data_IF_661682685221
#
_entry.id   IF_661682685221
#
_cell.length_a   1.000
_cell.length_b   1.000
_cell.length_c   1.000
_cell.angle_alpha   90.00
_cell.angle_beta   90.00
_cell.angle_gamma   90.00
#
_symmetry.space_group_name_H-M   'P 1'
#
loop_
_entity.id
_entity.type
_entity.pdbx_description
1 polymer ?
#
# COMPACT_ATOMS: atom_id res chain seq x y z
N UNK A 1 7.40 -27.33 92.04
CA UNK A 1 6.21 -28.18 92.82
C UNK A 1 5.05 -27.09 93.33
N UNK A 2 3.81 -27.21 93.60
CA UNK A 2 2.51 -26.70 93.51
C UNK A 2 2.41 -25.73 92.40
N UNK A 3 1.02 -26.36 91.61
CA UNK A 3 0.19 -26.77 92.07
C UNK A 3 -0.98 -25.98 92.59
N UNK A 4 -2.26 -25.40 91.54
CA UNK A 4 -3.76 -25.26 91.54
C UNK A 4 -4.20 -24.81 91.13
N UNK A 5 -5.33 -25.70 90.63
CA UNK A 5 -6.27 -24.85 89.64
C UNK A 5 -7.27 -24.17 90.62
N UNK A 6 -8.46 -23.13 89.66
CA UNK A 6 -9.87 -22.95 90.09
C UNK A 6 -10.23 -23.66 88.36
N UNK A 7 -11.45 -24.69 88.41
CA UNK A 7 -13.16 -24.02 89.00
C UNK A 7 -13.53 -22.74 88.35
N UNK A 8 -14.48 -22.73 88.28
CA UNK A 8 -15.65 -23.55 87.49
C UNK A 8 -16.75 -22.29 86.60
N UNK A 9 -17.44 -23.07 85.83
CA UNK A 9 -18.15 -23.95 85.66
C UNK A 9 -19.01 -23.84 84.19
N UNK A 10 -20.22 -24.54 83.68
CA UNK A 10 -20.89 -24.91 82.25
C UNK A 10 -21.82 -23.45 82.11
N UNK A 11 -21.68 -22.91 81.19
CA UNK A 11 -23.06 -22.72 80.15
C UNK A 11 -22.55 -22.20 78.69
N UNK A 12 -23.02 -22.94 77.60
CA UNK A 12 -24.43 -23.67 77.24
C UNK A 12 -25.58 -22.35 76.34
N UNK A 13 -24.68 -22.09 75.23
CA UNK A 13 -26.02 -21.07 74.61
C UNK A 13 -25.40 -21.68 72.77
N UNK A 14 -26.44 -21.82 72.28
CA UNK A 14 -26.16 -22.34 70.57
C UNK A 14 -26.89 -21.26 70.16
N UNK A 15 -26.07 -20.54 68.78
CA UNK A 15 -27.28 -19.60 68.53
C UNK A 15 -26.49 -19.18 66.88
N UNK A 16 -27.13 -19.31 65.86
CA UNK A 16 -26.87 -18.10 64.24
C UNK A 16 -25.76 -18.75 63.50
N UNK A 17 -25.64 -19.74 62.98
CA UNK A 17 -25.27 -19.82 61.11
C UNK A 17 -25.46 -18.58 60.85
N UNK A 18 -24.74 -17.70 60.30
CA UNK A 18 -23.94 -16.50 59.41
C UNK A 18 -23.81 -16.63 58.16
N UNK A 19 -24.03 -17.11 57.55
CA UNK A 19 -22.99 -17.33 56.14
C UNK A 19 -23.67 -16.24 55.78
N UNK A 20 -22.24 -14.76 55.52
CA UNK A 20 -22.33 -14.01 54.89
C UNK A 20 -22.32 -14.72 53.35
N UNK A 21 -22.96 -14.71 52.36
CA UNK A 21 -22.86 -14.87 51.05
C UNK A 21 -22.03 -13.33 50.27
N UNK A 22 -20.51 -13.61 49.79
CA UNK A 22 -20.13 -12.60 49.36
C UNK A 22 -20.28 -12.75 48.17
N UNK A 23 -21.45 -12.35 47.29
CA UNK A 23 -21.37 -11.35 46.07
C UNK A 23 -20.42 -10.77 45.64
N UNK A 24 -19.46 -11.61 44.57
CA UNK A 24 -19.30 -10.78 43.74
C UNK A 24 -19.44 -10.26 42.77
N UNK A 25 -19.48 -8.86 42.66
CA UNK A 25 -19.53 -7.83 42.26
C UNK A 25 -18.59 -7.92 40.70
N UNK A 26 -19.43 -9.09 39.99
CA UNK A 26 -18.54 -9.00 38.40
C UNK A 26 -18.11 -7.83 37.40
N UNK A 27 -17.79 -6.73 37.74
CA UNK A 27 -17.62 -6.07 36.49
C UNK A 27 -17.15 -6.48 35.26
N UNK A 28 -18.51 -6.13 34.27
CA UNK A 28 -18.15 -6.82 33.21
C UNK A 28 -17.73 -5.54 32.56
N UNK A 29 -16.15 -5.92 32.40
CA UNK A 29 -15.18 -4.63 31.33
C UNK A 29 -15.86 -5.27 30.12
N UNK A 30 -16.91 -4.55 29.92
CA UNK A 30 -17.10 -3.88 28.07
C UNK A 30 -15.89 -3.49 27.56
N UNK A 31 -14.75 -4.31 27.49
CA UNK A 31 -13.57 -4.18 26.65
C UNK A 31 -14.59 -4.11 25.01
N UNK A 32 -14.65 -2.70 25.43
CA UNK A 32 -15.02 -2.18 23.80
C UNK A 32 -14.09 -2.11 23.23
N UNK A 33 -14.33 -3.25 22.17
CA UNK A 33 -13.63 -3.03 21.05
C UNK A 33 -12.92 -1.57 19.91
N UNK A 34 -11.66 -0.94 20.37
CA UNK A 34 -11.24 -0.36 19.96
C UNK A 34 -11.28 -0.78 18.82
N UNK A 35 -12.00 -0.18 17.76
CA UNK A 35 -11.71 -0.71 16.01
C UNK A 35 -10.24 0.65 16.25
N UNK A 36 -9.54 -0.11 15.30
CA UNK A 36 -8.31 0.69 15.16
C UNK A 36 -9.02 1.49 13.90
N UNK A 37 -8.24 2.88 14.23
CA UNK A 37 -8.60 3.99 12.98
C UNK A 37 -8.20 3.26 12.03
N UNK A 38 -9.19 3.05 11.05
CA UNK A 38 -8.30 2.46 9.65
C UNK A 38 -7.54 3.39 9.00
N UNK A 39 -6.06 2.82 9.47
CA UNK A 39 -5.46 3.35 9.36
C UNK A 39 -5.43 3.94 7.27
N UNK A 40 -4.87 5.17 6.68
CA UNK A 40 -5.45 5.18 5.30
C UNK A 40 -4.59 4.99 4.59
N UNK A 41 -4.04 4.30 3.29
CA UNK A 41 -3.16 3.47 2.36
C UNK A 41 -2.11 4.39 2.08
N UNK A 42 -0.93 4.56 1.77
CA UNK A 42 0.17 5.33 1.26
C UNK A 42 0.19 5.68 -0.02
N UNK A 43 -0.06 6.63 -0.46
CA UNK A 43 -0.23 7.53 -1.90
C UNK A 43 0.91 6.97 -2.90
N UNK A 44 1.27 5.95 -3.63
CA UNK A 44 2.59 5.47 -4.13
C UNK A 44 2.76 6.29 -6.06
N UNK A 45 1.16 7.03 -6.13
CA UNK A 45 1.02 8.00 -7.23
C UNK A 45 1.58 6.56 -8.45
N UNK A 46 2.36 7.32 -9.09
CA UNK A 46 3.13 6.80 -10.60
C UNK A 46 4.33 5.72 -10.28
N UNK A 47 4.38 5.48 -8.67
CA UNK A 47 5.68 4.70 -8.51
C UNK A 47 4.81 3.43 -8.65
N UNK A 48 3.67 3.35 -8.30
CA UNK A 48 2.64 1.96 -7.82
C UNK A 48 2.71 0.92 -9.42
N UNK A 49 3.66 1.48 -10.46
CA UNK A 49 3.36 0.24 -11.45
C UNK A 49 4.76 -0.54 -11.80
N UNK A 50 5.72 0.10 -10.32
CA UNK A 50 7.20 -0.16 -10.89
C UNK A 50 7.31 -1.49 -9.48
N UNK A 51 7.99 -2.85 -10.30
CA UNK A 51 8.12 -3.60 -9.25
C UNK A 51 9.74 -3.33 -8.87
N UNK A 52 10.56 -2.44 -9.26
CA UNK A 52 11.65 -1.96 -8.95
C UNK A 52 12.06 -0.73 -9.67
N UNK A 53 12.50 0.27 -8.48
CA UNK A 53 12.79 1.69 -8.85
C UNK A 53 14.26 2.40 -8.13
N UNK A 54 15.17 2.46 -9.16
CA UNK A 54 16.47 2.75 -8.46
C UNK A 54 16.80 4.88 -8.56
N UNK A 55 17.63 5.07 -7.76
CA UNK A 55 17.65 6.74 -7.78
C UNK A 55 18.88 7.02 -8.63
N UNK A 56 20.26 6.06 -8.16
CA UNK A 56 20.95 5.71 -9.15
C UNK A 56 21.82 4.88 -10.14
N UNK A 57 21.62 3.44 -9.92
CA UNK A 57 21.66 2.44 -10.97
C UNK A 57 20.41 1.62 -10.70
N UNK A 58 20.37 0.85 -11.19
CA UNK A 58 20.04 -1.04 -11.28
C UNK A 58 20.53 -1.39 -11.89
N UNK A 59 20.72 -2.67 -11.17
CA UNK A 59 21.64 -4.08 -11.68
C UNK A 59 21.11 -5.43 -10.77
N UNK A 60 21.75 -6.22 -11.85
CA UNK A 60 20.87 -7.28 -11.61
C UNK A 60 21.89 -8.66 -11.82
N UNK A 61 22.15 -10.06 -11.15
CA UNK A 61 23.04 -10.79 -11.77
C UNK A 61 22.16 -11.92 -11.76
N UNK A 62 22.42 -12.78 -12.79
CA UNK A 62 21.66 -13.98 -12.95
C UNK A 62 19.69 -14.04 -13.55
N UNK A 63 18.84 -14.65 -13.29
CA UNK A 63 17.54 -15.30 -13.99
C UNK A 63 16.54 -14.54 -13.05
N UNK A 64 16.67 -13.03 -12.27
CA UNK A 64 15.31 -12.30 -11.73
C UNK A 64 14.61 -12.17 -12.71
N UNK A 65 13.18 -12.59 -12.23
CA UNK A 65 12.00 -12.10 -12.86
C UNK A 65 10.87 -10.99 -12.35
N UNK A 66 10.22 -9.47 -13.01
CA UNK A 66 9.82 -8.43 -12.69
C UNK A 66 8.32 -8.42 -13.31
N UNK A 67 7.34 -8.64 -12.37
CA UNK A 67 6.01 -8.52 -12.78
C UNK A 67 5.79 -6.87 -12.27
N UNK A 68 6.43 -5.67 -13.27
CA UNK A 68 5.93 -4.54 -13.01
C UNK A 68 7.57 -3.75 -14.07
N UNK A 69 7.14 -2.70 -13.70
CA UNK A 69 7.62 -1.67 -14.49
C UNK A 69 8.76 -1.55 -13.81
N UNK A 70 9.96 -1.25 -14.60
CA UNK A 70 11.50 -1.20 -14.08
C UNK A 70 11.98 -0.11 -14.33
N UNK A 71 12.73 0.68 -13.32
CA UNK A 71 13.04 2.31 -13.65
C UNK A 71 14.34 2.65 -12.90
N UNK A 72 15.00 3.57 -13.42
CA UNK A 72 15.77 4.33 -12.74
C UNK A 72 15.86 6.14 -13.12
N UNK A 73 15.86 6.68 -12.39
CA UNK A 73 16.52 8.17 -12.41
C UNK A 73 16.68 8.94 -11.13
N UNK A 74 17.09 10.27 -11.24
CA UNK A 74 18.11 10.33 -12.46
C UNK A 74 18.83 9.79 -12.70
N UNK A 75 19.58 8.55 -12.58
CA UNK A 75 20.17 7.76 -12.68
C UNK A 75 20.16 7.22 -13.96
N UNK A 76 21.33 6.65 -14.45
CA UNK A 76 20.96 6.00 -16.16
C UNK A 76 21.29 4.79 -16.38
N UNK A 77 21.44 4.29 -15.91
CA UNK A 77 22.24 2.86 -15.79
C UNK A 77 21.26 1.64 -15.11
N UNK A 78 20.72 0.91 -16.19
CA UNK A 78 20.16 -0.33 -15.51
C UNK A 78 20.98 -1.49 -15.91
N UNK A 79 21.81 -2.49 -15.70
CA UNK A 79 22.24 -3.57 -16.09
C UNK A 79 21.70 -5.05 -15.97
N UNK A 80 22.24 -6.04 -16.35
CA UNK A 80 22.02 -7.70 -16.27
C UNK A 80 20.09 -7.49 -16.74
N UNK A 81 19.80 -7.42 -17.59
CA UNK A 81 18.62 -7.54 -18.00
C UNK A 81 18.65 -7.50 -19.73
N UNK A 82 18.73 -8.63 -20.53
CA UNK A 82 18.96 -9.90 -19.96
C UNK A 82 20.19 -10.23 -19.26
N UNK A 83 20.29 -11.32 -18.43
CA UNK A 83 19.16 -12.39 -18.13
C UNK A 83 18.07 -11.85 -17.50
N UNK A 84 17.96 -11.00 -16.70
CA UNK A 84 16.92 -10.50 -15.98
C UNK A 84 15.91 -9.56 -16.92
N UNK A 85 14.36 -10.56 -16.40
CA UNK A 85 13.72 -10.67 -17.32
C UNK A 85 12.16 -9.32 -16.82
N UNK A 86 12.07 -8.43 -17.21
CA UNK A 86 10.75 -7.29 -16.91
C UNK A 86 9.73 -8.56 -18.10
N UNK A 87 8.43 -8.60 -17.47
CA UNK A 87 7.25 -9.57 -17.53
C UNK A 87 6.20 -8.83 -18.67
N UNK A 88 5.94 -8.78 -19.74
CA UNK A 88 4.74 -8.12 -20.39
C UNK A 88 3.66 -7.94 -19.58
N UNK A 89 2.85 -6.91 -19.76
CA UNK A 89 2.99 -5.41 -20.68
C UNK A 89 3.88 -5.17 -19.97
N UNK A 90 4.71 -4.78 -18.76
CA UNK A 90 5.37 -3.49 -17.82
C UNK A 90 6.79 -3.18 -19.03
N UNK A 91 7.30 -2.03 -18.63
CA UNK A 91 8.32 -1.54 -19.60
C UNK A 91 9.67 -1.48 -18.59
N UNK A 92 10.72 -0.96 -18.98
CA UNK A 92 12.27 -0.25 -18.45
C UNK A 92 12.13 0.90 -19.08
N UNK A 93 11.95 2.11 -17.87
CA UNK A 93 12.00 3.37 -17.99
C UNK A 93 13.50 3.73 -18.11
N UNK A 94 14.09 4.65 -18.15
CA UNK A 94 15.95 4.79 -17.66
C UNK A 94 15.24 6.26 -17.83
N UNK A 95 15.49 7.24 -17.30
CA UNK A 95 15.78 8.67 -17.09
C UNK A 95 14.54 9.56 -18.19
N UNK A 96 13.62 9.17 -18.32
CA UNK A 96 12.25 9.29 -19.19
C UNK A 96 11.29 10.01 -17.71
N UNK A 97 10.04 11.06 -18.77
CA UNK A 97 9.09 11.60 -17.61
C UNK A 97 8.52 10.58 -16.85
N UNK A 98 8.71 9.09 -17.06
CA UNK A 98 7.94 8.36 -16.40
C UNK A 98 8.51 7.85 -14.59
N UNK A 99 9.58 7.93 -15.29
CA UNK A 99 10.58 7.64 -14.42
C UNK A 99 11.45 8.59 -13.46
N UNK A 100 11.14 9.95 -14.05
CA UNK A 100 11.11 10.58 -13.66
C UNK A 100 9.92 10.97 -12.41
N UNK A 101 8.77 11.21 -12.89
CA UNK A 101 7.51 11.29 -11.91
C UNK A 101 7.67 10.13 -10.95
N UNK A 102 7.82 8.90 -11.53
CA UNK A 102 7.60 7.97 -10.49
C UNK A 102 8.90 8.09 -8.89
N UNK A 103 9.68 8.89 -9.20
CA UNK A 103 10.64 9.08 -8.35
C UNK A 103 10.19 10.70 -7.15
N UNK A 104 9.59 11.40 -7.86
CA UNK A 104 8.87 12.09 -7.32
C UNK A 104 7.73 11.91 -6.68
N UNK A 105 6.87 11.20 -7.10
CA UNK A 105 5.72 10.05 -6.37
C UNK A 105 6.24 9.53 -4.97
N UNK A 106 7.02 8.82 -5.60
CA UNK A 106 7.95 8.21 -3.71
C UNK A 106 8.43 8.77 -3.46
N UNK A 107 9.36 10.03 -3.41
CA UNK A 107 9.44 11.04 -2.43
C UNK A 107 8.28 11.52 -1.82
N UNK A 108 7.04 11.37 -2.17
CA UNK A 108 6.09 12.02 -1.81
C UNK A 108 5.79 10.71 -0.50
N UNK A 109 5.37 9.39 -1.36
CA UNK A 109 4.94 8.79 -0.23
C UNK A 109 5.69 8.04 0.66
N UNK A 110 7.31 8.45 0.63
CA UNK A 110 8.11 8.09 1.42
C UNK A 110 8.06 9.09 2.40
N UNK A 111 7.94 10.57 2.42
CA UNK A 111 7.22 11.59 3.26
C UNK A 111 6.21 11.34 4.10
N UNK A 112 5.22 11.38 3.41
CA UNK A 112 3.96 10.63 3.93
C UNK A 112 4.43 9.41 4.95
N UNK A 113 4.58 8.93 4.54
CA UNK A 113 5.23 7.51 5.25
C UNK A 113 6.03 7.77 6.42
N UNK A 114 6.93 8.55 6.35
CA UNK A 114 7.82 8.88 7.66
C UNK A 114 7.21 9.30 8.52
N UNK A 115 6.37 10.82 8.26
CA UNK A 115 5.10 11.86 8.85
C UNK A 115 4.52 11.31 10.04
N UNK A 116 3.94 9.88 9.44
CA UNK A 116 2.54 9.41 10.42
C UNK A 116 3.04 8.88 11.64
N UNK A 117 2.16 9.55 12.49
CA UNK A 117 2.33 8.54 14.24
C UNK A 117 2.43 7.66 14.43
N UNK A 118 3.19 7.42 15.11
CA UNK A 118 2.75 5.68 15.40
C UNK A 118 2.06 5.09 16.41
N UNK A 119 1.82 3.81 16.38
CA UNK A 119 0.62 3.08 16.97
C UNK A 119 1.22 2.53 17.88
N UNK A 120 2.53 2.22 17.90
CA UNK A 120 3.50 0.95 18.44
C UNK A 120 4.59 0.99 18.43
N UNK A 121 5.48 0.77 19.24
CA UNK A 121 6.56 0.12 19.37
C UNK A 121 7.18 -1.08 19.40
N UNK A 122 7.96 -1.69 18.60
CA UNK A 122 8.15 -3.17 18.25
C UNK A 122 9.59 -3.38 19.01
N UNK A 123 9.83 -4.96 19.43
CA UNK A 123 11.49 -4.71 19.17
C UNK A 123 12.42 -4.44 18.05
N UNK A 124 13.66 -4.54 18.27
CA UNK A 124 14.33 -4.17 17.04
C UNK A 124 14.40 -5.20 16.00
N UNK A 125 14.10 -6.48 16.38
CA UNK A 125 13.76 -7.75 15.55
C UNK A 125 12.61 -7.61 15.51
N UNK A 126 12.20 -7.89 14.13
CA UNK A 126 10.42 -8.80 13.82
C UNK A 126 10.64 -9.99 13.87
N UNK A 127 11.29 -10.56 13.89
CA UNK A 127 11.17 -11.85 14.24
C UNK A 127 10.40 -12.72 15.28
N UNK A 128 9.30 -13.42 15.05
CA UNK A 128 8.34 -14.40 16.08
C UNK A 128 7.47 -13.41 16.55
N UNK A 129 7.37 -12.19 15.64
CA UNK A 129 6.14 -11.40 15.89
C UNK A 129 4.70 -11.69 15.34
N UNK A 130 3.31 -11.72 15.63
CA UNK A 130 2.30 -11.47 15.28
C UNK A 130 1.92 -10.28 15.57
N UNK A 131 1.34 -9.20 14.46
CA UNK A 131 1.19 -7.96 14.36
C UNK A 131 -0.20 -7.54 13.78
N UNK A 132 -0.97 -7.02 14.81
CA UNK A 132 -2.19 -5.89 14.17
C UNK A 132 -2.07 -4.97 13.12
N UNK A 133 -2.61 -4.39 12.45
CA UNK A 133 -3.22 -3.86 11.64
C UNK A 133 -2.27 -2.27 12.21
N UNK A 134 -1.75 -1.20 11.46
CA UNK A 134 -1.06 -0.50 12.50
C UNK A 134 0.36 0.36 12.33
N UNK A 135 1.22 1.35 12.41
CA UNK A 135 2.00 2.08 12.25
C UNK A 135 3.11 1.73 13.43
N UNK A 136 4.23 1.47 12.79
CA UNK A 136 5.43 0.56 14.32
C UNK A 136 7.24 1.00 13.52
N UNK A 137 7.73 1.09 14.76
CA UNK A 137 8.99 1.13 14.24
C UNK A 137 9.72 0.29 15.77
N UNK A 138 10.91 0.34 15.80
CA UNK A 138 11.67 -0.44 16.54
C UNK A 138 11.87 0.17 17.56
N UNK A 139 13.04 0.43 18.75
CA UNK A 139 13.36 1.66 19.59
C UNK A 139 13.94 2.64 19.05
N UNK A 140 13.58 3.95 19.55
CA UNK A 140 14.02 5.03 19.27
C UNK A 140 13.73 5.20 17.31
N UNK A 141 13.18 4.80 16.63
CA UNK A 141 13.19 4.46 15.57
C UNK A 141 14.45 3.86 14.69
N UNK A 142 15.30 2.95 15.37
CA UNK A 142 16.60 2.67 15.22
C UNK A 142 16.28 1.21 13.64
N UNK A 143 17.58 0.93 13.92
CA UNK A 143 17.71 -0.38 12.95
C UNK A 143 16.77 -1.43 12.78
N UNK A 144 15.87 -1.90 11.75
CA UNK A 144 15.29 -2.72 12.14
C UNK A 144 15.50 -4.19 11.45
N UNK A 145 15.87 -5.13 12.14
CA UNK A 145 16.02 -6.92 11.78
C UNK A 145 14.74 -7.87 11.44
N UNK A 146 14.74 -8.50 11.04
CA UNK A 146 13.65 -9.66 10.59
C UNK A 146 14.50 -11.29 10.73
N UNK A 147 14.30 -11.87 11.68
CA UNK A 147 14.66 -13.18 11.94
C UNK A 147 13.89 -14.24 12.21
N UNK A 148 13.57 -14.63 10.56
CA UNK A 148 12.84 -15.91 10.83
C UNK A 148 11.25 -15.33 10.63
N UNK A 149 10.10 -15.32 11.05
CA UNK A 149 8.96 -15.77 10.20
C UNK A 149 8.57 -14.24 11.43
N UNK A 150 7.53 -13.33 10.39
CA UNK A 150 7.08 -12.04 10.87
C UNK A 150 5.92 -12.06 10.55
N UNK A 151 4.57 -12.66 11.25
CA UNK A 151 3.20 -12.47 10.64
C UNK A 151 2.55 -10.90 11.10
N UNK A 152 1.50 -10.99 9.64
CA UNK A 152 0.89 -9.74 9.51
C UNK A 152 -0.58 -10.29 9.66
N UNK A 153 -1.15 -9.96 10.36
CA UNK A 153 -2.80 -10.48 10.90
C UNK A 153 -4.18 -9.65 10.81
N UNK A 154 -4.63 -9.27 9.54
CA UNK A 154 -5.61 -8.50 9.04
C UNK A 154 -6.68 -8.09 10.01
N UNK A 155 -6.83 -9.42 10.88
CA UNK A 155 -8.20 -8.70 11.70
C UNK A 155 -9.63 -9.61 11.02
N UNK A 156 -9.42 -9.89 9.73
CA UNK A 156 -11.04 -10.08 8.79
C UNK A 156 -11.11 -8.83 7.96
N UNK A 157 -10.09 -7.96 8.08
CA UNK A 157 -10.26 -6.40 7.06
C UNK A 157 -9.32 -6.52 6.06
N UNK A 158 -9.79 -6.56 4.62
CA UNK A 158 -8.88 -6.60 3.52
C UNK A 158 -8.09 -5.41 3.34
N UNK A 159 -8.70 -4.28 4.39
CA UNK A 159 -8.21 -3.04 3.89
C UNK A 159 -7.39 -2.64 4.99
N UNK A 160 -6.60 -3.47 5.71
CA UNK A 160 -5.50 -3.70 7.22
C UNK A 160 -4.37 -2.71 6.60
N UNK A 161 -4.09 -1.71 6.72
CA UNK A 161 -2.65 -1.15 6.49
C UNK A 161 -1.50 -1.22 7.83
N UNK A 162 -0.32 -1.79 7.01
CA UNK A 162 0.81 -1.89 8.03
C UNK A 162 1.78 -1.16 7.60
N UNK A 163 2.96 -0.36 8.31
CA UNK A 163 3.51 0.75 8.12
C UNK A 163 4.79 0.53 9.24
N UNK A 164 5.95 0.38 8.12
CA UNK A 164 6.95 -0.11 9.06
C UNK A 164 8.19 1.17 9.06
N UNK A 165 8.57 2.06 10.36
CA UNK A 165 9.27 3.20 10.03
C UNK A 165 10.78 2.48 10.47
N UNK A 166 11.31 3.07 10.02
CA UNK A 166 13.16 3.10 10.65
C UNK A 166 13.72 4.43 9.99
N UNK A 167 14.49 5.16 10.89
CA UNK A 167 15.23 5.97 10.98
C UNK A 167 16.77 5.53 9.84
N UNK A 168 17.05 4.30 9.97
CA UNK A 168 18.14 3.65 10.01
C UNK A 168 17.99 2.24 8.52
N UNK A 169 18.38 1.46 9.10
CA UNK A 169 18.26 -0.14 7.91
C UNK A 169 17.78 -0.57 8.27
N UNK A 170 16.49 -1.56 7.21
CA UNK A 170 15.81 -2.58 6.99
C UNK A 170 17.04 -4.00 6.92
N UNK A 171 16.72 -4.92 7.50
CA UNK A 171 18.12 -6.28 6.98
C UNK A 171 17.29 -7.32 7.21
N UNK A 172 16.48 -8.27 6.68
CA UNK A 172 16.48 -9.47 6.54
C UNK A 172 17.03 -10.67 6.44
N UNK A 173 17.19 -11.96 7.65
CA UNK A 173 18.15 -12.97 7.96
C UNK A 173 17.60 -13.47 6.29
N UNK A 174 18.99 -14.81 6.05
CA UNK A 174 18.88 -15.30 4.73
C UNK A 174 17.41 -16.87 5.74
N UNK A 175 16.62 -16.60 4.32
CA UNK A 175 15.48 -17.91 4.55
C UNK A 175 14.41 -17.28 5.26
N UNK A 176 14.43 -15.66 5.84
CA UNK A 176 13.15 -14.90 6.65
C UNK A 176 12.13 -14.85 5.91
N UNK A 177 10.79 -14.58 6.82
CA UNK A 177 9.38 -14.52 6.11
C UNK A 177 8.40 -13.91 6.39
N UNK A 178 7.70 -13.06 5.85
CA UNK A 178 6.47 -12.24 6.01
C UNK A 178 5.25 -13.01 5.58
N UNK A 179 4.78 -13.46 6.54
CA UNK A 179 3.56 -13.98 6.28
C UNK A 179 1.74 -13.64 6.50
N UNK A 180 0.82 -13.17 5.59
CA UNK A 180 -0.33 -12.66 5.74
C UNK A 180 -1.39 -13.62 6.55
N UNK A 181 -1.74 -13.02 7.00
CA UNK A 181 -3.20 -14.00 7.72
C UNK A 181 -4.48 -13.31 8.23
N UNK A 182 -5.30 -13.83 7.79
CA UNK A 182 -6.77 -13.23 8.16
C UNK A 182 -6.94 -11.88 7.51
N UNK A 183 -7.08 -11.74 6.37
CA UNK A 183 -7.14 -10.67 5.20
C UNK A 183 -6.33 -9.90 5.26
N UNK A 184 -5.19 -9.76 5.85
CA UNK A 184 -4.42 -8.96 5.17
C UNK A 184 -3.29 -8.74 3.98
N UNK A 185 -3.17 -7.79 2.96
CA UNK A 185 -3.15 -7.65 1.61
C UNK A 185 -1.86 -7.02 1.27
N UNK A 186 -0.64 -7.48 0.93
CA UNK A 186 0.46 -7.21 -0.05
C UNK A 186 0.33 -6.20 -0.31
N UNK A 187 -0.93 -4.98 -1.03
CA UNK A 187 -0.71 -3.80 -1.33
C UNK A 187 -0.41 -3.01 -0.14
N UNK A 188 -1.11 -3.07 0.89
CA UNK A 188 -1.54 -2.44 1.93
C UNK A 188 0.01 -2.65 3.18
N UNK A 189 1.17 -2.81 2.81
CA UNK A 189 1.88 -3.00 3.63
C UNK A 189 3.51 -2.25 3.07
N UNK A 190 3.47 -1.76 3.93
CA UNK A 190 5.39 -0.41 3.73
C UNK A 190 5.98 -0.36 4.24
N UNK A 191 7.41 -0.29 4.07
CA UNK A 191 8.31 -0.21 4.68
C UNK A 191 9.47 1.32 4.44
N UNK A 192 9.18 2.09 5.26
CA UNK A 192 9.85 3.40 5.07
C UNK A 192 11.24 3.25 5.78
N UNK A 193 12.18 3.25 5.05
CA UNK A 193 13.64 2.74 5.63
C UNK A 193 14.54 4.06 5.51
N UNK A 194 15.33 4.74 6.57
CA UNK A 194 16.21 5.89 6.29
C UNK A 194 17.37 5.74 6.14
N UNK A 195 18.12 4.82 5.90
CA UNK A 195 18.90 4.43 4.88
C UNK A 195 18.80 3.14 4.22
N UNK A 196 19.56 2.24 4.09
CA UNK A 196 19.27 1.02 3.26
C UNK A 196 18.82 -0.48 3.51
N UNK A 197 17.94 -0.81 2.90
CA UNK A 197 17.42 -2.10 2.96
C UNK A 197 18.02 -3.48 2.56
N UNK A 198 18.40 -4.53 3.27
CA UNK A 198 19.06 -5.52 2.50
C UNK A 198 18.28 -7.12 3.03
N UNK A 199 17.59 -7.13 1.94
CA UNK A 199 16.63 -8.50 1.70
C UNK A 199 17.83 -9.90 2.15
N UNK A 200 17.93 -10.66 2.75
CA UNK A 200 18.24 -11.72 3.19
C UNK A 200 18.65 -12.72 1.90
N UNK A 201 19.10 -13.81 1.51
CA UNK A 201 19.16 -14.91 1.16
C UNK A 201 17.68 -15.86 1.05
N UNK A 202 17.31 -15.90 0.04
CA UNK A 202 16.04 -17.08 0.16
C UNK A 202 14.82 -15.94 0.67
N UNK A 203 14.88 -15.19 1.30
CA UNK A 203 13.43 -14.58 1.99
C UNK A 203 12.21 -14.51 1.23
N UNK A 204 11.30 -14.80 1.59
CA UNK A 204 9.87 -14.34 1.26
C UNK A 204 9.45 -12.92 1.77
N UNK A 205 9.39 -11.99 0.90
CA UNK A 205 9.41 -10.71 1.05
C UNK A 205 8.31 -9.93 0.71
N UNK A 206 7.32 -9.20 1.82
CA UNK A 206 6.03 -8.42 1.48
C UNK A 206 5.96 -7.11 1.64
N UNK A 207 5.25 -6.83 0.73
CA UNK A 207 5.10 -5.16 0.72
C UNK A 207 6.12 -3.59 0.01
N UNK A 208 5.72 -2.63 -0.02
CA UNK A 208 6.59 -1.79 -0.64
C UNK A 208 7.65 -1.13 0.02
N UNK A 209 8.85 -0.97 -0.28
CA UNK A 209 9.94 -0.54 0.53
C UNK A 209 10.28 0.66 -0.19
N UNK A 210 10.44 1.80 0.38
CA UNK A 210 10.89 3.14 0.51
C UNK A 210 12.30 3.39 0.84
N UNK A 211 13.09 3.09 0.88
CA UNK A 211 14.48 3.32 0.69
C UNK A 211 14.86 4.79 0.39
N UNK A 212 15.57 5.08 1.66
CA UNK A 212 16.64 6.56 1.35
C UNK A 212 17.59 6.26 0.56
N UNK A 213 18.38 5.23 0.73
CA UNK A 213 19.58 5.15 -0.19
C UNK A 213 19.20 4.00 -1.09
N UNK A 214 20.01 2.61 -0.42
CA UNK A 214 19.78 1.90 -1.92
C UNK A 214 19.25 1.02 -0.99
N UNK A 215 19.04 -0.58 -2.10
CA UNK A 215 18.10 -1.73 -1.66
C UNK A 215 19.04 -2.66 -2.28
N UNK A 216 19.48 -3.83 -1.67
CA UNK A 216 20.06 -5.21 -1.57
C UNK A 216 19.17 -6.00 -1.92
N UNK A 217 18.68 -6.70 -2.75
CA UNK A 217 17.92 -7.79 -2.50
C UNK A 217 19.18 -9.34 -3.28
N UNK A 218 19.43 -10.01 -2.18
CA UNK A 218 20.22 -10.85 -2.29
C UNK A 218 19.78 -11.93 -3.04
N UNK A 219 20.57 -13.28 -2.85
CA UNK A 219 20.40 -14.44 -4.10
C UNK A 219 18.28 -14.86 -4.07
N UNK A 220 17.68 -15.26 -4.35
CA UNK A 220 16.42 -15.83 -4.65
C UNK A 220 15.26 -15.61 -3.58
N UNK A 221 15.39 -13.82 -3.76
CA UNK A 221 14.62 -13.47 -2.93
C UNK A 221 12.84 -13.17 -3.64
N UNK A 222 11.68 -14.08 -3.36
CA UNK A 222 10.24 -13.79 -3.30
C UNK A 222 9.87 -12.75 -2.97
N UNK A 223 9.81 -11.42 -3.91
CA UNK A 223 9.06 -10.16 -3.56
C UNK A 223 7.79 -10.08 -3.67
N UNK A 224 6.89 -10.07 -2.81
CA UNK A 224 5.22 -9.68 -3.49
C UNK A 224 4.63 -8.29 -2.63
N UNK A 225 5.22 -7.63 -3.65
CA UNK A 225 5.54 -5.87 -3.68
C UNK A 225 6.19 -4.93 -4.46
N UNK A 226 7.43 -4.31 -3.75
CA UNK A 226 8.09 -3.18 -4.63
C UNK A 226 9.42 -2.84 -3.70
N UNK A 227 11.01 -2.76 -4.49
CA UNK A 227 11.90 -1.95 -4.20
C UNK A 227 11.93 -1.18 -4.92
N UNK A 228 11.45 0.07 -3.92
CA UNK A 228 12.15 1.77 -4.78
C UNK A 228 13.02 2.33 -3.89
N UNK A 229 14.12 2.76 -4.31
CA UNK A 229 15.28 3.56 -3.43
C UNK A 229 15.55 4.68 -4.32
N UNK A 230 15.24 5.64 -3.35
CA UNK A 230 15.14 7.16 -3.43
C UNK A 230 16.81 7.59 -4.03
N UNK A 231 17.36 7.74 -3.56
CA UNK A 231 18.96 7.91 -4.06
C UNK A 231 19.93 7.03 -4.57
N UNK A 232 19.22 5.88 -3.42
CA UNK A 232 20.50 4.89 -4.11
C UNK A 232 19.87 3.94 -5.21
N UNK A 233 21.34 2.83 -5.08
CA UNK A 233 20.98 1.77 -6.12
C UNK A 233 19.99 0.76 -5.81
N UNK A 234 19.38 -0.20 -6.92
CA UNK A 234 18.77 -1.63 -6.46
C UNK A 234 19.42 -2.73 -6.96
N UNK A 235 19.71 -3.38 -5.86
CA UNK A 235 20.18 -4.57 -6.48
C UNK A 235 19.75 -5.87 -6.83
N UNK A 236 19.80 -7.03 -7.58
CA UNK A 236 19.36 -7.88 -7.75
C UNK A 236 19.75 -8.89 -8.08
N UNK A 237 19.58 -10.47 -7.14
CA UNK A 237 20.40 -11.69 -7.59
C UNK A 237 19.48 -12.84 -7.80
N UNK A 238 19.16 -13.22 -8.89
CA UNK A 238 18.00 -14.50 -9.52
C UNK A 238 16.52 -14.17 -8.75
N UNK A 239 16.25 -13.01 -8.47
CA UNK A 239 15.22 -12.76 -7.94
C UNK A 239 13.59 -12.75 -8.30
N UNK A 240 12.83 -12.97 -8.02
CA UNK A 240 11.03 -13.10 -8.32
C UNK A 240 10.40 -11.41 -7.94
N UNK A 241 9.75 -11.01 -8.62
CA UNK A 241 8.91 -9.70 -8.21
C UNK A 241 7.75 -10.32 -8.59
N UNK A 242 6.35 -10.43 -7.68
CA UNK A 242 5.10 -10.35 -8.26
C UNK A 242 4.38 -9.26 -7.85
N UNK A 243 3.15 -8.88 -8.59
CA UNK A 243 2.54 -7.74 -8.04
C UNK A 243 1.33 -8.68 -7.44
N UNK A 244 1.28 -8.05 -6.65
CA UNK A 244 0.00 -8.24 -5.45
C UNK A 244 -1.49 -8.27 -6.37
N UNK A 245 -1.95 -9.13 -6.86
CA UNK A 245 -3.90 -8.64 -7.18
C UNK A 245 -4.87 -8.64 -5.72
N UNK A 246 -4.50 -7.36 -5.33
CA UNK A 246 -5.37 -7.09 -3.78
C UNK A 246 -6.92 -6.76 -4.10
N UNK A 247 -7.92 -7.08 -3.16
CA UNK A 247 -9.23 -7.22 -3.48
C UNK A 247 -9.37 -6.19 -2.18
N UNK A 248 -10.17 -4.86 -3.50
CA UNK A 248 -10.72 -3.84 -2.83
C UNK A 248 -12.39 -4.12 -1.89
N UNK A 249 -12.32 -3.65 -1.05
CA UNK A 249 -13.53 -4.35 -0.19
C UNK A 249 -14.85 -3.69 -0.62
N UNK A 250 -15.86 -4.30 -0.85
CA UNK A 250 -17.14 -3.73 -1.20
C UNK A 250 -17.12 -2.45 -0.89
N UNK A 251 -18.01 -1.54 -1.10
CA UNK A 251 -18.67 -0.22 -0.14
C UNK A 251 -19.07 -0.84 0.60
N UNK A 252 -19.27 -0.34 1.84
CA UNK A 252 -20.11 -0.54 3.11
C UNK A 252 -21.96 -0.14 2.57
N UNK A 253 -23.04 -1.35 2.99
CA UNK A 253 -23.87 -1.08 2.25
C UNK A 253 -24.59 0.32 2.92
N UNK A 254 -24.90 1.38 2.28
CA UNK A 254 -25.53 2.82 2.45
C UNK A 254 -27.16 2.48 3.37
N UNK A 255 -26.83 2.87 4.44
CA UNK A 255 -28.57 2.72 5.43
C UNK A 255 -28.98 3.73 5.22
N UNK A 256 -29.79 3.92 3.71
CA UNK A 256 -30.61 5.18 3.20
C UNK A 256 -31.50 5.20 4.48
N UNK A 257 -31.61 5.97 5.77
CA UNK A 257 -32.83 5.92 6.96
C UNK A 257 -33.72 6.88 5.94
N UNK A 258 -34.99 6.25 5.64
CA UNK A 258 -36.25 6.59 5.61
C UNK A 258 -36.74 7.25 6.56
N UNK A 259 -36.54 8.34 6.67
CA UNK A 259 -37.62 9.19 7.76
C UNK A 259 -39.21 9.03 7.71
N UNK A 260 -39.41 8.50 8.66
CA UNK A 260 -41.35 8.19 8.72
C UNK A 260 -41.75 9.72 8.66
N UNK A 261 -42.61 10.13 7.81
CA UNK A 261 -43.56 10.82 8.05
C UNK A 261 -44.44 11.36 9.55
N UNK A 262 -43.82 12.52 9.98
CA UNK A 262 -44.70 13.06 11.18
C UNK A 262 -45.98 13.56 11.14
N UNK A 263 -46.73 12.85 11.33
CA UNK A 263 -48.04 13.51 11.34
C UNK A 263 -48.62 14.64 12.59
N UNK A 264 -48.81 15.72 12.01
CA UNK A 264 -48.84 16.49 12.67
C UNK A 264 -50.58 16.10 13.40
N UNK A 265 -51.07 16.23 14.16
CA UNK A 265 -52.64 16.13 14.72
C UNK A 265 -53.19 17.83 14.29
N UNK A 266 -54.00 18.38 13.53
CA UNK A 266 -54.77 19.45 13.48
C UNK A 266 -56.43 18.76 14.35
N UNK A 267 -56.44 20.29 14.96
CA UNK A 267 -57.98 20.29 15.85
C UNK A 267 -58.91 21.05 14.98
N UNK A 268 -60.37 20.96 14.95
CA UNK A 268 -61.25 22.20 15.05
C UNK A 268 -62.00 22.30 13.98
N UNK A 269 -63.19 21.89 13.77
CA UNK A 269 -64.11 21.84 12.30
C UNK A 269 -65.43 21.60 12.19
N UNK A 270 -66.40 22.05 11.42
CA UNK A 270 -67.74 21.14 11.68
C UNK A 270 -68.48 22.16 10.24
N UNK A 271 -69.43 21.74 9.88
CA UNK A 271 -70.63 20.32 10.01
C UNK A 271 -70.95 20.61 8.61
N UNK A 272 -72.27 18.79 8.54
CA UNK A 272 -73.38 18.82 8.06
C UNK A 272 -73.18 18.47 6.34
N UNK A 273 -73.53 17.38 6.25
CA UNK A 273 -74.47 16.59 5.71
C UNK A 273 -74.67 16.19 3.89
N UNK A 274 -75.43 14.73 3.87
CA UNK A 274 -76.11 13.95 3.03
C UNK A 274 -75.50 13.72 1.86
N UNK A 275 -75.35 12.37 1.58
CA UNK A 275 -75.35 11.20 0.44
C UNK A 275 -74.14 11.00 -0.24
N UNK A 276 -73.76 9.34 -0.07
CA UNK A 276 -74.63 8.50 0.09
C UNK A 276 -74.32 6.99 -0.92
N UNK A 277 -74.69 5.54 -0.57
CA UNK A 277 -74.62 4.37 -1.20
C UNK A 277 -72.98 3.67 -1.25
N UNK A 278 -72.97 2.56 -0.37
CA UNK A 278 -71.88 1.23 -0.22
C UNK A 278 -71.92 0.78 -1.80
N UNK A 279 -70.69 -0.14 -1.89
CA UNK A 279 -70.34 -1.32 -2.46
C UNK A 279 -69.00 -1.43 -1.64
N UNK A 280 -68.78 -3.01 -1.59
CA UNK A 280 -67.43 -3.85 -1.50
C UNK A 280 -66.87 -4.28 -2.79
N UNK A 281 -65.46 -4.56 -2.89
CA UNK A 281 -64.59 -5.48 -3.39
C UNK A 281 -62.70 -4.44 -2.90
N UNK A 282 -62.16 -5.99 -2.51
CA UNK A 282 -61.73 -7.02 -2.63
C UNK A 282 -60.58 -7.25 -3.64
N UNK A 283 -59.63 -7.19 -2.64
CA UNK A 283 -57.95 -7.63 -3.15
C UNK A 283 -57.76 -8.17 -4.19
N UNK A 284 -56.59 -7.94 -5.03
CA UNK A 284 -56.45 -8.88 -5.72
C UNK A 284 -54.52 -8.76 -5.72
N UNK A 285 -53.66 -9.76 -5.89
CA UNK A 285 -52.15 -9.39 -5.52
C UNK A 285 -51.85 -9.65 -7.57
N UNK A 286 -51.15 -8.92 -8.00
CA UNK A 286 -50.41 -9.45 -9.28
C UNK A 286 -49.23 -9.39 -9.23
N UNK A 287 -48.87 -10.79 -9.41
CA UNK A 287 -47.63 -11.06 -9.20
C UNK A 287 -47.63 -12.39 -10.50
N UNK A 288 -47.20 -11.84 -11.88
CA UNK A 288 -46.67 -12.89 -12.95
C UNK A 288 -45.82 -12.23 -14.22
N UNK A 289 -45.12 -12.99 -14.76
CA UNK A 289 -43.98 -12.59 -15.71
C UNK A 289 -44.74 -13.06 -17.01
N UNK A 290 -44.74 -12.74 -18.31
CA UNK A 290 -44.55 -13.30 -19.53
C UNK A 290 -44.37 -13.02 -21.03
N UNK A 291 -43.23 -14.06 -20.89
CA UNK A 291 -42.42 -13.72 -22.28
C UNK A 291 -43.12 -14.40 -23.18
N UNK A 292 -42.55 -13.90 -24.31
CA UNK A 292 -43.29 -14.65 -25.82
C UNK A 292 -42.06 -14.73 -26.59
N UNK A 293 -41.68 -16.16 -27.61
CA UNK A 293 -40.79 -16.70 -28.49
C UNK A 293 -41.51 -17.09 -29.83
N UNK A 294 -40.57 -17.23 -30.28
CA UNK A 294 -40.39 -18.30 -31.35
C UNK A 294 -40.00 -17.60 -32.95
N UNK A 295 -39.05 -19.12 -33.14
CA UNK A 295 -38.26 -19.10 -34.75
C UNK A 295 -38.99 -19.77 -35.56
N UNK A 296 -38.38 -19.84 -36.79
CA UNK A 296 -38.89 -20.87 -37.73
C UNK A 296 -38.93 -20.41 -39.45
N UNK A 297 -38.47 -21.11 -40.42
CA UNK A 297 -38.55 -21.22 -42.05
C UNK A 297 -37.06 -20.75 -42.69
N UNK A 298 -37.12 -21.85 -43.52
CA UNK A 298 -35.52 -22.12 -44.31
C UNK A 298 -36.11 -22.33 -46.38
N UNK A 299 -35.03 -21.80 -46.71
CA UNK A 299 -34.89 -21.95 -47.65
C UNK A 299 -35.28 -21.12 -49.37
N UNK A 300 -35.68 -20.79 -49.89
CA UNK A 300 -35.54 -20.61 -51.62
C UNK A 300 -35.35 -19.42 -52.55
N UNK A 301 -34.59 -19.82 -53.40
CA UNK A 301 -34.38 -19.25 -54.60
C UNK A 301 -35.06 -17.52 -55.34
N UNK A 302 -34.65 -16.66 -55.28
CA UNK A 302 -34.23 -16.07 -56.82
C UNK A 302 -34.22 -14.88 -57.29
N UNK A 303 -33.24 -14.38 -57.60
CA UNK A 303 -33.59 -13.13 -58.77
C UNK A 303 -33.73 -11.67 -58.65
N UNK A 304 -32.71 -10.95 -58.71
CA UNK A 304 -33.20 -9.24 -59.95
C UNK A 304 -32.37 -7.97 -59.32
N UNK A 305 -31.64 -8.09 -60.05
CA UNK A 305 -31.18 -6.01 -60.61
C UNK A 305 -30.94 -5.22 -59.43
N UNK A 306 -29.67 -4.75 -59.40
CA UNK A 306 -29.21 -4.25 -60.10
C UNK A 306 -29.75 -2.42 -60.10
N UNK A 307 -29.10 -1.63 -59.91
CA UNK A 307 -27.85 -1.15 -60.09
C UNK A 307 -26.89 -0.43 -59.82
N UNK A 308 -25.48 -0.36 -59.70
CA UNK A 308 -24.46 0.84 -59.30
C UNK A 308 -24.20 1.48 -61.01
N UNK A 309 -23.84 2.61 -60.37
CA UNK A 309 -23.06 3.90 -61.04
C UNK A 309 -22.16 4.44 -59.87
N UNK A 310 -21.39 5.31 -60.67
CA UNK A 310 -20.07 4.95 -61.51
C UNK A 310 -19.20 6.20 -61.35
N UNK A 311 -17.92 5.51 -61.36
CA UNK A 311 -16.52 6.25 -61.52
C UNK A 311 -16.32 5.96 -62.55
N UNK A 312 -15.12 6.89 -63.83
CA UNK A 312 -14.20 7.57 -63.02
C UNK A 312 -13.38 9.09 -63.92
N UNK A 313 -12.76 9.44 -63.54
CA UNK A 313 -11.86 10.24 -64.93
C UNK A 313 -10.57 9.73 -64.50
N UNK A 314 -9.01 9.91 -65.13
CA UNK A 314 -7.74 9.39 -65.29
C UNK A 314 -7.00 10.51 -65.45
N UNK A 315 -5.53 11.07 -64.46
CA UNK A 315 -4.16 10.38 -65.80
C UNK A 315 -2.90 10.59 -64.52
N UNK A 316 -2.06 9.71 -64.88
CA UNK A 316 -0.90 9.73 -64.25
C UNK A 316 0.19 11.11 -64.36
N UNK A 317 1.37 11.15 -63.74
CA UNK A 317 2.35 12.32 -63.96
C UNK A 317 3.14 12.42 -63.07
N UNK A 318 4.39 12.01 -63.84
CA UNK A 318 5.68 12.23 -63.19
C UNK A 318 6.88 13.40 -62.89
N UNK A 319 7.43 13.73 -61.63
CA UNK A 319 8.62 15.01 -62.09
C UNK A 319 9.10 15.61 -60.98
N UNK A 320 9.89 15.81 -60.34
CA UNK A 320 10.36 17.02 -59.83
C UNK A 320 11.46 17.56 -60.69
N UNK A 321 11.47 18.87 -59.83
CA UNK A 321 12.84 20.08 -59.68
C UNK A 321 12.79 21.06 -58.72
N UNK A 322 14.17 21.34 -57.97
CA UNK A 322 14.17 22.39 -57.18
C UNK A 322 13.81 23.66 -58.09
N UNK A 323 13.58 24.79 -56.85
CA UNK A 323 14.12 26.46 -57.61
C UNK A 323 14.19 27.45 -55.99
N UNK A 324 14.95 28.03 -55.50
CA UNK A 324 14.30 28.90 -54.83
C UNK A 324 13.24 29.70 -54.30
N UNK A 325 13.62 30.46 -52.96
CA UNK A 325 14.14 31.59 -52.97
C UNK A 325 12.40 32.48 -52.64
N UNK A 326 12.47 33.29 -51.36
CA UNK A 326 10.84 33.98 -51.50
C UNK A 326 11.22 34.44 -49.84
N UNK A 327 12.00 35.54 -49.81
CA UNK A 327 11.90 36.54 -48.46
C UNK A 327 10.71 37.53 -48.37
N UNK A 328 10.09 37.04 -46.64
CA UNK A 328 9.20 37.91 -46.63
C UNK A 328 9.02 38.22 -44.94
N UNK A 329 9.38 39.27 -44.80
CA UNK A 329 9.33 39.75 -43.06
C UNK A 329 8.11 40.45 -42.50
N UNK A 330 8.19 40.00 -41.26
CA UNK A 330 7.25 40.61 -39.97
C UNK A 330 8.07 40.11 -38.66
N UNK A 331 8.55 41.22 -38.00
CA UNK A 331 8.72 40.72 -36.25
C UNK A 331 7.44 41.01 -35.45
N UNK A 332 8.04 39.80 -34.52
CA UNK A 332 6.82 40.78 -33.22
C UNK A 332 7.86 40.08 -32.20
N UNK A 333 7.88 40.59 -30.77
CA UNK A 333 8.75 40.95 -29.56
C UNK A 333 7.80 39.08 -28.64
N UNK A 334 8.97 38.85 -27.61
CA UNK A 334 8.39 38.29 -26.48
C UNK A 334 8.60 37.04 -26.03
N UNK A 335 9.31 36.36 -24.60
CA UNK A 335 10.27 37.02 -24.04
C UNK A 335 10.87 35.87 -23.19
N UNK A 336 12.09 35.71 -23.05
CA UNK A 336 12.97 34.83 -22.21
C UNK A 336 13.40 35.50 -21.00
N UNK A 337 12.72 34.68 -19.80
CA UNK A 337 13.34 34.54 -18.46
C UNK A 337 14.00 33.48 -17.85
N UNK A 338 15.69 33.09 -18.55
CA UNK A 338 16.60 32.78 -18.20
C UNK A 338 17.07 33.26 -17.01
N UNK A 339 16.70 32.90 -15.84
CA UNK A 339 17.24 33.06 -14.61
C UNK A 339 18.35 32.47 -13.81
N UNK A 340 19.81 32.46 -14.43
CA UNK A 340 20.83 32.05 -13.78
C UNK A 340 20.96 32.62 -12.64
N UNK A 341 21.07 31.82 -11.46
CA UNK A 341 21.55 32.52 -10.12
C UNK A 341 23.10 31.65 -10.29
N UNK A 342 23.81 32.88 -9.93
CA UNK A 342 25.21 32.48 -10.27
C UNK A 342 25.68 32.55 -8.55
N UNK A 343 26.20 30.79 -8.05
CA UNK A 343 26.53 30.81 -6.94
C UNK A 343 28.01 30.66 -6.95
N UNK A 344 28.78 31.86 -6.53
CA UNK A 344 30.27 32.21 -6.21
C UNK A 344 30.70 31.36 -4.92
N UNK A 345 31.74 30.28 -5.10
CA UNK A 345 32.17 29.11 -4.37
C UNK A 345 33.53 29.94 -3.47
N UNK A 346 33.18 30.04 -2.08
CA UNK A 346 34.03 31.14 -1.75
C UNK A 346 34.70 29.74 -0.56
N UNK A 347 36.04 29.25 -1.59
CA UNK A 347 37.13 28.26 -0.48
C UNK A 347 37.48 28.81 0.53
N UNK A 348 36.94 28.42 2.10
CA UNK A 348 38.10 28.92 2.92
C UNK A 348 39.15 27.51 3.55
N UNK A 349 40.04 27.79 3.32
CA UNK A 349 41.35 26.47 3.86
C UNK A 349 41.27 26.71 5.69
N UNK A 350 40.80 25.44 5.44
CA UNK A 350 41.18 25.11 7.32
C UNK A 350 42.08 23.90 7.56
N UNK A 351 43.43 24.25 7.75
CA UNK A 351 44.35 23.65 7.90
C UNK A 351 44.31 22.71 9.40
N UNK A 352 44.29 21.51 9.61
CA UNK A 352 44.12 20.43 11.14
C UNK A 352 45.33 19.60 10.85
N UNK A 353 46.59 20.00 11.51
CA UNK A 353 47.28 19.14 11.66
C UNK A 353 46.96 18.28 12.50
N UNK A 354 46.97 16.64 12.49
CA UNK A 354 46.90 15.70 13.50
C UNK A 354 47.72 15.02 13.52
N UNK A 355 48.77 14.84 14.03
CA UNK A 355 50.07 13.66 14.00
C UNK A 355 49.58 12.34 14.54
N UNK A 356 50.32 11.12 13.60
CA UNK A 356 49.73 9.96 14.45
C UNK A 356 51.29 9.13 14.67
N UNK A 357 50.98 9.06 16.65
CA UNK A 357 52.21 8.84 17.20
C UNK A 357 52.68 7.09 17.29
N UNK A 358 53.56 6.64 16.21
CA UNK A 358 53.38 4.96 16.12
C UNK A 358 54.25 4.87 17.83
N UNK A 359 53.53 4.24 18.97
CA UNK A 359 54.69 3.44 19.65
C UNK A 359 54.62 1.70 19.63
N UNK A 360 55.53 1.41 18.85
CA UNK A 360 56.04 0.11 19.00
C UNK A 360 56.51 -0.68 20.09
N UNK A 361 56.29 -1.05 20.49
CA UNK A 361 56.54 -2.34 21.86
C UNK A 361 57.53 -3.47 21.55
N UNK A 362 58.50 -3.30 21.84
CA UNK A 362 59.21 -4.65 21.75
C UNK A 362 59.37 -5.17 23.18
N UNK A 363 58.96 -6.86 22.87
CA UNK A 363 59.76 -7.60 24.14
C UNK A 363 61.07 -8.06 24.19
N UNK A 364 61.29 -8.11 25.34
CA UNK A 364 62.48 -8.84 25.38
C UNK A 364 62.31 -10.12 25.81
N UNK A 365 63.52 -10.77 25.69
CA UNK A 365 63.64 -12.40 25.85
C UNK A 365 63.99 -13.08 27.18
N UNK A 366 63.45 -13.41 27.82
CA UNK A 366 63.66 -14.83 28.64
C UNK A 366 63.41 -16.31 28.88
#
# INVERSE_FOLDING_TARGET
MGAQRPRTARRGAVAALALLAAVPLTLLFSGGAVRAADVPDVGLGTAAQYAVLGGSTVTNTGSSTLDGSLGVSPGTSITGFPPGLVLAPWVTNATNAAAQQAQSDLTAAYVDAAGRPLDGTTTADLGGLNLQPGIYAGPSKGALALTGTLILDGAGNPDSVFIFQTNSSLITATGSTVQLINGAQACNIYWQVGSSATLGTGSVFVGTIMALSSISVNSGVTVQGQALARNGAVTLINDVFTRPSCATAAPPPTTTSSALPTSTAGTGGSTTTAGGVTTSAGGVTTSAAGTNTNAGGATTVARGASTIAASPTTALGSGGKTVAGGTGSIPNTGGAHHTEQLLIATVVLAVGAGGALVARRRSPIR
#
